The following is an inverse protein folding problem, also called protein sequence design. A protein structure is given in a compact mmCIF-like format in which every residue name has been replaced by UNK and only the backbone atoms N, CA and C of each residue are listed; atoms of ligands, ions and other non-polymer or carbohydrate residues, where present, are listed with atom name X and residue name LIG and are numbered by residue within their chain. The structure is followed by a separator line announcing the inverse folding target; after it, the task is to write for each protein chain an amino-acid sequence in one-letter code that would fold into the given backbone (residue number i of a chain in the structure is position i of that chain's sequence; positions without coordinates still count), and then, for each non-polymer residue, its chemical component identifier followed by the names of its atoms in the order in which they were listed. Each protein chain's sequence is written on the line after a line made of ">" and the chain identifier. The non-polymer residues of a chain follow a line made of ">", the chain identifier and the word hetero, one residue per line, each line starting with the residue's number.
data_IF_216534062002
#
_entry.id   IF_216534062002
#
_cell.length_a   1.000
_cell.length_b   1.000
_cell.length_c   1.000
_cell.angle_alpha   90.00
_cell.angle_beta   90.00
_cell.angle_gamma   90.00
#
_symmetry.space_group_name_H-M   'P 1'
#
loop_
_entity.id
_entity.type
_entity.pdbx_description
1 polymer ?
#
# COMPACT_ATOMS: atom_id res chain seq x y z
N UNK A 1 -46.28 -14.34 -1.15
CA UNK A 1 -45.14 -14.04 -1.36
C UNK A 1 -45.14 -12.56 -1.35
N UNK A 2 -44.59 -12.12 -0.35
CA UNK A 2 -44.06 -10.21 0.01
C UNK A 2 -42.94 -10.39 -1.27
N UNK A 3 -43.44 -9.06 -2.26
CA UNK A 3 -42.47 -8.59 -2.71
C UNK A 3 -41.16 -7.61 -2.43
N UNK A 4 -40.88 -7.89 -1.69
CA UNK A 4 -39.69 -7.08 -1.51
C UNK A 4 -39.36 -6.42 -2.40
N UNK A 5 -39.73 -5.26 -2.40
CA UNK A 5 -39.14 -3.76 -3.16
C UNK A 5 -37.84 -3.20 -3.52
N UNK A 6 -36.81 -4.00 -4.57
CA UNK A 6 -35.84 -3.48 -5.06
C UNK A 6 -35.98 -1.90 -6.03
N UNK A 7 -35.26 -0.90 -4.70
CA UNK A 7 -35.13 0.35 -5.70
C UNK A 7 -34.44 0.83 -6.18
N UNK A 8 -34.18 1.53 -7.79
CA UNK A 8 -32.95 1.64 -8.27
C UNK A 8 -32.86 3.70 -8.05
N UNK A 9 -31.43 3.48 -7.44
CA UNK A 9 -31.71 4.73 -6.87
C UNK A 9 -30.71 5.21 -8.90
N UNK A 10 -31.30 6.55 -9.51
CA UNK A 10 -31.09 7.14 -11.04
C UNK A 10 -31.82 6.51 -11.90
N UNK A 11 -32.92 7.38 -11.99
CA UNK A 11 -34.03 7.32 -13.31
C UNK A 11 -32.93 7.47 -14.66
N UNK A 12 -33.25 6.36 -15.63
CA UNK A 12 -33.27 6.31 -17.08
C UNK A 12 -33.38 5.02 -17.40
N UNK A 13 -35.07 4.94 -17.76
CA UNK A 13 -35.61 4.00 -18.87
C UNK A 13 -35.57 2.15 -17.94
N UNK A 14 -36.72 1.88 -17.29
CA UNK A 14 -37.43 0.94 -17.63
C UNK A 14 -36.87 -0.42 -18.08
N UNK A 15 -36.27 -0.95 -16.68
CA UNK A 15 -36.19 -2.85 -17.04
C UNK A 15 -37.41 -3.45 -17.16
N UNK A 16 -38.05 -3.98 -18.36
CA UNK A 16 -39.13 -4.61 -18.15
C UNK A 16 -39.08 -5.92 -16.95
N UNK A 17 -39.66 -5.92 -16.36
CA UNK A 17 -39.78 -6.92 -15.53
C UNK A 17 -40.13 -8.41 -16.67
N UNK A 18 -39.22 -9.03 -16.09
CA UNK A 18 -39.09 -9.93 -17.42
C UNK A 18 -40.06 -11.81 -16.74
N UNK A 19 -41.12 -12.00 -16.68
CA UNK A 19 -41.55 -13.17 -16.42
C UNK A 19 -41.19 -14.69 -17.51
N UNK A 20 -40.70 -15.42 -16.97
CA UNK A 20 -40.02 -16.70 -17.72
C UNK A 20 -41.40 -17.48 -17.36
N UNK A 21 -41.70 -17.85 -19.04
CA UNK A 21 -42.33 -18.89 -18.77
C UNK A 21 -41.36 -20.25 -19.38
N UNK A 22 -41.26 -21.39 -17.74
CA UNK A 22 -40.84 -22.39 -18.32
C UNK A 22 -41.40 -23.38 -18.61
N UNK A 23 -41.60 -23.49 -19.83
CA UNK A 23 -41.49 -25.40 -20.61
C UNK A 23 -42.89 -25.87 -20.41
N UNK A 24 -44.31 -25.58 -21.25
CA UNK A 24 -45.10 -25.84 -21.33
C UNK A 24 -44.81 -26.54 -22.50
N UNK A 25 -44.89 -27.61 -22.50
CA UNK A 25 -45.16 -28.54 -24.03
C UNK A 25 -46.34 -28.39 -24.36
N UNK A 26 -47.68 -28.27 -23.26
CA UNK A 26 -48.79 -27.92 -23.88
C UNK A 26 -49.40 -26.40 -24.23
N UNK A 27 -49.43 -26.47 -25.59
CA UNK A 27 -49.75 -24.86 -26.27
C UNK A 27 -50.85 -24.21 -25.77
N UNK A 28 -52.15 -25.15 -24.98
CA UNK A 28 -52.82 -24.39 -24.22
C UNK A 28 -52.43 -23.30 -23.24
N UNK A 29 -51.82 -24.50 -22.14
CA UNK A 29 -51.57 -23.32 -21.16
C UNK A 29 -50.36 -21.97 -21.51
N UNK A 30 -50.03 -22.18 -22.71
CA UNK A 30 -49.12 -21.12 -22.75
C UNK A 30 -49.83 -19.88 -23.55
N UNK A 31 -50.54 -20.48 -24.41
CA UNK A 31 -51.99 -19.29 -24.67
C UNK A 31 -52.65 -19.04 -23.90
N UNK A 32 -53.23 -19.44 -22.49
CA UNK A 32 -53.77 -19.15 -21.47
C UNK A 32 -53.16 -18.36 -20.59
N UNK A 33 -51.48 -18.46 -20.81
CA UNK A 33 -50.76 -17.60 -19.63
C UNK A 33 -50.63 -15.72 -20.71
N UNK A 34 -50.20 -16.37 -21.90
CA UNK A 34 -50.62 -14.59 -23.01
C UNK A 34 -51.52 -14.38 -22.72
N UNK A 35 -52.98 -15.15 -22.69
CA UNK A 35 -54.27 -14.20 -22.76
C UNK A 35 -54.13 -13.54 -21.17
N UNK A 36 -53.89 -14.20 -20.11
CA UNK A 36 -53.88 -13.84 -18.65
C UNK A 36 -52.83 -12.53 -18.79
N UNK A 37 -51.99 -12.25 -19.39
CA UNK A 37 -50.64 -11.37 -19.07
C UNK A 37 -51.51 -9.81 -19.62
N UNK A 38 -52.24 -10.39 -21.52
CA UNK A 38 -52.32 -9.38 -22.25
C UNK A 38 -53.64 -8.73 -21.32
N UNK A 39 -54.83 -9.64 -20.30
CA UNK A 39 -55.91 -8.89 -19.30
C UNK A 39 -55.13 -8.31 -18.61
N UNK A 40 -54.28 -8.95 -17.62
CA UNK A 40 -53.45 -7.46 -16.40
C UNK A 40 -53.24 -6.19 -17.36
N UNK A 41 -51.89 -6.70 -17.94
CA UNK A 41 -51.72 -5.52 -19.09
C UNK A 41 -52.72 -4.26 -19.57
N UNK A 42 -53.71 -5.16 -19.58
CA UNK A 42 -54.83 -3.98 -19.98
C UNK A 42 -56.17 -3.59 -18.67
N UNK A 43 -55.52 -4.30 -17.48
CA UNK A 43 -56.10 -3.80 -16.33
C UNK A 43 -55.25 -3.17 -15.76
N UNK A 44 -53.77 -2.90 -16.16
CA UNK A 44 -52.98 -2.67 -15.38
C UNK A 44 -51.43 -2.05 -16.51
N UNK A 45 -51.66 -0.78 -16.92
CA UNK A 45 -50.93 -0.21 -17.61
C UNK A 45 -49.50 0.16 -17.20
N UNK A 46 -48.81 -0.17 -15.94
CA UNK A 46 -47.65 -0.26 -15.24
C UNK A 46 -46.51 -1.52 -15.71
N UNK A 47 -47.78 -2.25 -16.34
CA UNK A 47 -47.16 -3.75 -16.39
C UNK A 47 -47.12 -3.98 -17.87
N UNK A 48 -47.46 -2.74 -19.00
CA UNK A 48 -47.33 -2.75 -20.28
C UNK A 48 -46.30 -3.56 -21.18
N UNK A 49 -45.34 -3.82 -19.93
CA UNK A 49 -43.85 -3.98 -20.72
C UNK A 49 -43.47 -5.41 -20.10
N UNK A 50 -43.97 -6.07 -19.81
CA UNK A 50 -43.81 -7.42 -18.99
C UNK A 50 -43.66 -8.19 -20.42
N UNK A 51 -43.20 -9.53 -20.42
CA UNK A 51 -42.64 -10.22 -21.55
C UNK A 51 -42.86 -11.23 -20.95
N UNK A 52 -43.36 -12.83 -21.85
CA UNK A 52 -43.13 -13.83 -21.72
C UNK A 52 -42.11 -14.65 -22.36
N UNK A 53 -40.87 -14.88 -21.65
CA UNK A 53 -39.33 -15.63 -22.62
C UNK A 53 -39.74 -16.93 -22.11
N UNK A 54 -39.98 -18.08 -23.49
CA UNK A 54 -40.19 -19.23 -22.95
C UNK A 54 -38.62 -19.49 -22.85
N UNK A 55 -38.32 -20.03 -21.59
CA UNK A 55 -37.21 -20.50 -21.43
C UNK A 55 -37.30 -21.94 -21.34
N UNK A 56 -36.39 -22.81 -22.41
CA UNK A 56 -36.47 -23.89 -22.46
C UNK A 56 -35.36 -24.35 -21.45
N UNK A 57 -35.54 -25.11 -20.22
CA UNK A 57 -34.34 -25.45 -19.81
C UNK A 57 -32.86 -25.93 -20.66
N UNK A 58 -32.00 -25.13 -20.38
CA UNK A 58 -30.76 -25.53 -20.93
C UNK A 58 -30.16 -26.58 -20.94
N UNK A 59 -30.05 -27.41 -21.62
CA UNK A 59 -28.83 -28.66 -21.58
C UNK A 59 -27.94 -27.80 -20.56
N UNK A 60 -27.68 -28.11 -19.47
CA UNK A 60 -27.04 -27.19 -18.95
C UNK A 60 -25.83 -27.22 -19.48
N UNK A 61 -24.95 -26.09 -19.39
CA UNK A 61 -23.76 -26.27 -19.91
C UNK A 61 -22.73 -25.95 -18.83
N UNK A 62 -22.95 -26.43 -18.01
CA UNK A 62 -22.55 -26.46 -17.05
C UNK A 62 -21.09 -26.51 -16.82
N UNK A 63 -20.49 -26.88 -17.81
CA UNK A 63 -18.85 -26.34 -18.19
C UNK A 63 -18.65 -24.60 -18.60
N UNK A 64 -19.56 -24.13 -19.19
CA UNK A 64 -19.67 -22.82 -19.47
C UNK A 64 -19.88 -22.36 -18.07
N UNK A 65 -20.51 -22.62 -16.88
CA UNK A 65 -20.68 -22.09 -16.22
C UNK A 65 -19.72 -21.87 -15.03
N UNK A 66 -18.72 -23.00 -15.12
CA UNK A 66 -17.80 -23.53 -14.25
C UNK A 66 -16.33 -22.39 -15.43
N UNK A 67 -16.04 -22.31 -16.68
CA UNK A 67 -15.61 -21.23 -17.12
C UNK A 67 -15.88 -20.06 -16.40
N UNK A 68 -16.84 -19.42 -16.90
CA UNK A 68 -17.35 -18.27 -15.77
C UNK A 68 -17.37 -18.11 -14.67
N UNK A 69 -17.53 -18.51 -13.87
CA UNK A 69 -17.55 -18.80 -12.34
C UNK A 69 -15.75 -18.60 -12.29
N UNK A 70 -15.20 -19.43 -13.02
CA UNK A 70 -13.38 -19.69 -12.86
C UNK A 70 -12.97 -17.95 -12.79
N UNK A 71 -13.51 -17.55 -14.23
CA UNK A 71 -12.66 -15.78 -14.24
C UNK A 71 -13.31 -15.27 -12.89
N UNK A 72 -14.56 -14.80 -12.50
CA UNK A 72 -15.17 -15.03 -11.38
C UNK A 72 -14.02 -14.11 -10.23
N UNK A 73 -13.62 -15.96 -10.21
CA UNK A 73 -13.16 -16.48 -8.67
C UNK A 73 -11.65 -15.67 -8.58
N UNK A 74 -10.93 -15.92 -10.31
CA UNK A 74 -10.09 -14.64 -10.58
C UNK A 74 -9.88 -13.66 -10.53
N UNK A 75 -10.59 -12.84 -10.70
CA UNK A 75 -11.50 -11.61 -10.63
C UNK A 75 -11.28 -11.11 -9.23
N UNK A 76 -11.94 -11.95 -8.16
CA UNK A 76 -11.84 -12.28 -6.54
C UNK A 76 -10.66 -12.12 -6.40
N UNK A 77 -9.84 -13.17 -6.55
CA UNK A 77 -8.13 -13.34 -6.38
C UNK A 77 -7.75 -11.55 -6.00
N UNK A 78 -7.47 -11.31 -7.55
CA UNK A 78 -6.94 -10.11 -7.64
C UNK A 78 -7.40 -8.64 -7.16
N UNK A 79 -8.87 -8.62 -6.70
CA UNK A 79 -9.40 -7.32 -6.63
C UNK A 79 -9.58 -7.50 -4.86
N UNK A 80 -9.79 -8.60 -4.23
CA UNK A 80 -9.90 -9.03 -2.81
C UNK A 80 -9.24 -7.33 -1.76
N UNK A 81 -10.10 -6.72 -1.27
CA UNK A 81 -9.64 -5.45 -0.87
C UNK A 81 -8.52 -5.66 0.50
N UNK A 82 -7.53 -5.37 0.13
CA UNK A 82 -6.51 -4.95 1.04
C UNK A 82 -7.25 -4.19 2.42
N UNK A 83 -8.16 -4.49 2.70
CA UNK A 83 -9.20 -3.23 3.29
C UNK A 83 -8.50 -2.94 4.86
N UNK A 84 -7.44 -3.11 5.63
CA UNK A 84 -7.15 -3.28 6.81
C UNK A 84 -5.68 -2.71 6.95
N UNK A 85 -5.05 -2.49 5.81
CA UNK A 85 -3.63 -1.59 5.92
C UNK A 85 -3.93 -0.09 5.30
N UNK A 86 -3.88 0.77 6.19
CA UNK A 86 -3.62 2.04 5.48
C UNK A 86 -1.88 2.20 5.82
N UNK A 87 -1.55 2.84 4.17
CA UNK A 87 -0.63 3.44 4.01
C UNK A 87 0.00 4.36 5.04
N UNK A 88 -1.23 4.95 5.50
CA UNK A 88 -0.73 5.89 6.74
C UNK A 88 -0.13 5.48 7.97
N UNK A 89 -0.39 4.52 8.35
CA UNK A 89 0.00 3.21 9.76
C UNK A 89 1.20 2.81 9.45
N UNK A 90 2.02 2.10 8.24
CA UNK A 90 2.99 2.18 7.97
C UNK A 90 3.87 2.85 7.80
N UNK A 91 3.39 4.21 7.38
CA UNK A 91 4.39 5.75 7.42
C UNK A 91 4.54 6.63 8.87
N UNK A 92 3.47 6.19 9.90
CA UNK A 92 3.71 6.53 11.21
C UNK A 92 4.59 5.76 11.54
N UNK A 93 4.27 4.39 11.64
CA UNK A 93 5.39 3.73 12.09
C UNK A 93 7.18 3.78 11.69
N UNK A 94 7.08 3.97 10.79
CA UNK A 94 8.54 4.33 10.47
C UNK A 94 8.71 5.19 11.01
N UNK A 95 8.25 6.61 11.01
CA UNK A 95 8.27 7.94 11.56
C UNK A 95 7.95 9.05 10.82
N UNK A 96 7.27 8.85 9.41
CA UNK A 96 7.40 9.45 8.61
C UNK A 96 6.23 10.57 8.26
N UNK A 97 5.72 10.50 9.15
CA UNK A 97 4.41 11.41 9.47
C UNK A 97 5.20 12.80 9.97
N UNK A 98 5.23 13.42 9.30
CA UNK A 98 6.05 14.70 9.80
C UNK A 98 5.25 15.62 11.16
N UNK A 99 5.46 15.68 11.89
CA UNK A 99 5.15 17.07 13.09
C UNK A 99 5.40 18.25 12.40
N UNK A 100 4.79 19.38 13.53
CA UNK A 100 4.53 20.65 13.01
C UNK A 100 6.49 21.35 13.24
N UNK A 101 7.63 20.64 13.38
CA UNK A 101 8.55 21.17 13.18
C UNK A 101 9.73 19.87 12.68
N UNK A 102 9.80 19.05 12.14
CA UNK A 102 10.49 17.95 11.93
C UNK A 102 9.64 16.76 11.54
N UNK A 103 10.02 15.69 11.16
CA UNK A 103 10.02 13.84 11.04
C UNK A 103 10.79 13.32 11.95
N UNK A 104 9.25 12.69 12.76
CA UNK A 104 10.31 11.29 13.82
C UNK A 104 11.23 11.03 13.74
N UNK A 105 11.54 10.41 12.88
CA UNK A 105 12.94 9.83 12.11
C UNK A 105 14.07 10.72 12.28
N UNK A 106 14.16 12.10 12.29
CA UNK A 106 15.51 13.37 12.60
C UNK A 106 15.44 13.22 13.74
N UNK A 107 14.48 13.60 14.76
CA UNK A 107 14.91 13.26 16.02
C UNK A 107 15.14 12.10 16.49
N UNK A 108 14.76 10.91 15.93
CA UNK A 108 15.62 9.68 16.95
C UNK A 108 16.99 9.98 15.91
N UNK A 109 17.19 10.02 14.62
CA UNK A 109 18.16 9.81 14.03
C UNK A 109 19.45 11.02 15.14
N UNK A 110 18.99 12.31 15.94
CA UNK A 110 19.42 13.21 16.07
C UNK A 110 19.92 12.87 17.87
N UNK A 111 19.43 11.84 18.40
CA UNK A 111 19.17 11.48 19.68
C UNK A 111 20.37 10.92 20.60
N UNK A 112 21.13 11.21 21.66
CA UNK A 112 22.17 10.56 22.16
C UNK A 112 21.05 9.37 23.14
N UNK A 113 22.33 8.52 23.71
CA UNK A 113 21.30 7.47 24.54
C UNK A 113 20.93 8.30 25.87
N UNK A 114 21.54 9.05 26.14
CA UNK A 114 21.19 10.28 27.16
C UNK A 114 19.72 10.77 27.08
N UNK A 115 19.37 10.76 25.83
CA UNK A 115 17.95 11.78 25.45
C UNK A 115 18.04 12.78 24.98
N UNK A 116 19.10 13.99 25.17
CA UNK A 116 19.87 14.96 24.63
C UNK A 116 19.97 14.94 23.21
N UNK A 117 19.79 15.78 22.11
CA UNK A 117 20.46 15.76 20.73
C UNK A 117 21.58 16.22 20.40
N UNK A 118 22.40 15.16 19.84
CA UNK A 118 23.71 15.42 19.28
C UNK A 118 23.80 16.89 18.98
N UNK A 119 23.39 17.15 17.67
CA UNK A 119 23.23 18.68 17.66
C UNK A 119 22.92 20.09 18.06
N UNK A 120 22.11 19.42 19.65
CA UNK A 120 22.42 20.99 20.91
C UNK A 120 23.45 20.43 21.51
N UNK A 121 24.21 19.56 21.58
CA UNK A 121 25.29 19.44 22.76
C UNK A 121 26.72 19.59 21.71
N UNK A 122 26.72 19.26 20.58
CA UNK A 122 27.62 19.82 19.87
C UNK A 122 27.30 21.80 19.70
N UNK A 123 26.22 22.26 19.41
CA UNK A 123 26.46 23.66 19.47
C UNK A 123 26.62 24.13 20.89
N UNK A 124 26.55 23.06 22.54
CA UNK A 124 26.79 23.83 23.58
C UNK A 124 28.52 23.59 23.70
N UNK A 125 28.81 22.46 23.62
CA UNK A 125 30.74 22.55 23.21
C UNK A 125 31.02 23.70 22.61
N UNK A 126 30.71 24.06 21.09
CA UNK A 126 31.10 25.03 20.68
C UNK A 126 30.82 26.16 21.54
N UNK A 127 29.99 26.50 21.99
CA UNK A 127 29.81 27.83 22.76
C UNK A 127 30.47 27.73 24.11
N UNK A 128 30.42 26.85 24.53
CA UNK A 128 31.75 26.35 25.82
C UNK A 128 33.50 27.21 26.06
N UNK A 129 33.46 26.88 24.64
CA UNK A 129 34.73 27.74 23.59
C UNK A 129 35.06 29.32 24.48
N UNK A 130 33.61 29.94 24.50
CA UNK A 130 33.00 31.39 25.10
C UNK A 130 33.47 31.69 26.19
N UNK A 131 33.51 30.83 26.89
CA UNK A 131 33.61 30.75 28.64
C UNK A 131 35.10 30.69 29.03
N UNK A 132 35.95 30.26 28.35
CA UNK A 132 37.55 29.52 28.59
C UNK A 132 38.08 30.85 28.03
N UNK A 133 37.79 31.09 26.94
CA UNK A 133 38.46 32.25 25.74
C UNK A 133 38.58 33.67 27.06
N UNK A 134 38.03 33.86 27.75
CA UNK A 134 38.08 34.92 28.91
C UNK A 134 38.92 34.80 29.98
N UNK A 135 39.14 33.60 30.00
CA UNK A 135 40.35 33.02 31.27
C UNK A 135 41.55 32.83 31.36
N UNK A 136 41.83 33.20 30.16
CA UNK A 136 43.52 32.91 29.34
C UNK A 136 44.12 33.92 29.16
N UNK A 137 45.21 34.64 29.72
CA UNK A 137 46.09 35.73 30.07
C UNK A 137 47.15 35.66 28.63
N UNK A 138 46.49 36.59 27.99
CA UNK A 138 47.83 36.96 26.93
C UNK A 138 49.00 35.86 26.41
N UNK A 139 48.55 35.40 24.81
CA UNK A 139 49.30 35.64 23.68
C UNK A 139 48.83 34.78 22.44
N UNK A 140 48.16 33.66 22.91
CA UNK A 140 48.04 32.64 22.10
C UNK A 140 46.30 32.33 21.49
N UNK A 141 45.52 33.33 22.01
CA UNK A 141 43.96 32.87 21.77
C UNK A 141 43.14 32.77 20.24
N UNK A 142 44.42 33.41 19.42
CA UNK A 142 43.96 32.65 18.02
C UNK A 142 44.39 31.41 17.71
N UNK A 143 45.93 31.00 17.96
CA UNK A 143 46.25 29.63 17.76
C UNK A 143 45.16 28.40 19.10
N UNK A 144 45.03 28.75 20.28
CA UNK A 144 43.54 28.14 21.20
C UNK A 144 42.12 27.84 19.85
N UNK A 145 41.87 29.06 19.73
CA UNK A 145 40.79 28.89 18.59
C UNK A 145 41.37 28.04 17.51
N UNK A 146 42.14 28.06 16.46
CA UNK A 146 42.46 26.89 15.96
C UNK A 146 43.12 25.81 16.84
N UNK A 147 43.27 25.55 17.61
CA UNK A 147 43.72 24.42 18.82
C UNK A 147 42.00 23.60 18.69
N UNK A 148 40.56 24.30 19.41
CA UNK A 148 39.14 24.12 19.68
C UNK A 148 38.56 23.71 18.30
N UNK A 149 38.66 24.52 17.60
CA UNK A 149 38.22 24.14 16.10
C UNK A 149 38.87 23.15 15.85
N UNK A 150 40.35 23.01 15.62
CA UNK A 150 40.44 21.51 15.31
C UNK A 150 40.45 20.59 16.38
N UNK A 151 40.04 20.43 17.65
CA UNK A 151 39.96 19.47 18.87
C UNK A 151 38.06 19.16 18.39
N UNK A 152 37.37 19.70 18.17
CA UNK A 152 36.09 19.97 17.71
C UNK A 152 36.08 19.56 16.37
N UNK A 153 36.83 19.69 15.23
CA UNK A 153 36.87 18.91 14.12
C UNK A 153 36.91 17.72 14.24
N UNK A 154 38.23 17.18 15.36
CA UNK A 154 38.94 15.70 15.47
C UNK A 154 37.48 14.80 16.10
N UNK A 155 37.28 15.76 17.53
CA UNK A 155 36.23 15.49 18.18
C UNK A 155 34.63 14.81 17.52
N UNK A 156 34.44 15.77 16.38
CA UNK A 156 33.53 15.56 15.69
C UNK A 156 33.88 14.40 14.48
N UNK A 157 34.77 14.06 14.26
CA UNK A 157 35.26 13.45 13.08
C UNK A 157 35.87 12.10 13.54
N UNK A 158 35.80 11.66 15.10
CA UNK A 158 36.24 10.52 15.38
C UNK A 158 35.20 8.94 15.29
N UNK A 159 35.48 8.18 14.65
CA UNK A 159 34.78 7.10 14.67
C UNK A 159 35.17 5.86 15.15
N UNK A 160 36.22 5.50 16.41
CA UNK A 160 36.53 4.37 16.70
C UNK A 160 35.69 4.31 17.95
N UNK A 161 34.99 2.57 18.22
CA UNK A 161 34.78 1.75 18.78
C UNK A 161 35.43 2.06 20.90
N UNK A 162 34.56 2.78 21.42
CA UNK A 162 34.72 2.30 23.24
C UNK A 162 35.35 3.52 23.89
N UNK A 163 35.31 4.52 24.86
CA UNK A 163 33.44 4.60 25.64
C UNK A 163 33.22 6.02 25.31
N UNK A 164 33.75 6.98 24.64
CA UNK A 164 33.82 8.38 24.41
C UNK A 164 32.89 8.67 22.73
N UNK A 165 32.53 7.71 22.44
CA UNK A 165 32.29 7.45 21.00
C UNK A 165 31.65 8.90 20.47
N UNK A 166 32.00 9.69 19.51
CA UNK A 166 31.78 11.16 19.10
C UNK A 166 30.15 11.10 18.51
N UNK A 167 29.96 12.31 18.18
CA UNK A 167 28.22 12.66 17.69
C UNK A 167 28.17 11.69 16.76
N UNK A 168 29.27 11.08 15.59
CA UNK A 168 29.17 10.26 14.42
C UNK A 168 28.91 8.90 14.46
N UNK A 169 29.98 8.50 15.85
CA UNK A 169 29.22 6.79 16.12
C UNK A 169 28.18 6.69 16.72
N UNK A 170 27.38 7.69 17.68
CA UNK A 170 26.20 7.63 18.19
C UNK A 170 25.36 7.57 17.03
N UNK A 171 25.68 8.85 15.94
CA UNK A 171 24.10 8.71 14.38
C UNK A 171 24.19 7.35 13.91
N UNK A 172 25.35 6.72 13.75
CA UNK A 172 25.68 5.93 13.02
C UNK A 172 25.16 4.56 13.55
N UNK A 173 25.32 4.58 14.84
CA UNK A 173 24.16 3.52 15.84
C UNK A 173 22.86 3.71 15.99
N UNK A 174 22.14 5.15 15.92
CA UNK A 174 20.86 5.28 15.42
C UNK A 174 20.44 5.02 14.15
N UNK A 175 21.50 4.84 13.33
CA UNK A 175 21.24 4.68 11.70
C UNK A 175 20.98 3.17 12.21
N UNK A 176 21.74 2.41 12.23
CA UNK A 176 21.39 1.04 12.32
C UNK A 176 20.51 0.17 12.89
N UNK A 177 19.99 0.53 14.21
CA UNK A 177 18.89 0.52 15.37
C UNK A 177 18.09 0.79 14.28
N UNK A 178 17.38 2.04 13.72
CA UNK A 178 16.43 2.58 12.38
C UNK A 178 16.36 1.65 11.49
N UNK A 179 17.23 1.04 10.62
CA UNK A 179 17.41 0.32 9.79
C UNK A 179 16.88 -0.88 10.14
N UNK A 180 17.11 -1.97 11.32
CA UNK A 180 16.76 -3.13 11.62
C UNK A 180 15.05 -2.95 12.25
N UNK A 181 14.57 -1.74 12.76
CA UNK A 181 13.51 -1.37 12.94
C UNK A 181 12.84 -1.66 11.39
N UNK A 182 12.93 -0.67 10.83
CA UNK A 182 12.27 -0.26 9.42
C UNK A 182 12.13 -1.57 8.70
N UNK A 183 13.29 -2.84 8.98
CA UNK A 183 13.21 -3.95 8.56
C UNK A 183 12.23 -4.63 8.74
N UNK A 184 11.31 -4.93 10.04
CA UNK A 184 10.85 -5.65 10.65
C UNK A 184 9.30 -4.58 10.70
N UNK A 185 9.20 -4.00 10.65
CA UNK A 185 7.78 -3.19 10.67
C UNK A 185 8.11 -3.59 8.67
N UNK A 186 8.41 -3.21 7.64
CA UNK A 186 8.08 -3.22 6.42
C UNK A 186 7.48 -4.95 6.18
N UNK A 187 8.61 -5.87 7.00
CA UNK A 187 8.42 -6.98 6.56
C UNK A 187 6.95 -7.42 7.19
N UNK A 188 6.50 -7.06 8.42
CA UNK A 188 5.05 -7.33 9.50
C UNK A 188 3.90 -6.64 8.36
N UNK A 189 4.25 -5.23 7.56
CA UNK A 189 3.69 -4.94 6.29
C UNK A 189 3.00 -5.69 5.36
N UNK A 190 4.46 -6.41 4.73
CA UNK A 190 4.44 -7.29 3.22
C UNK A 190 3.53 -8.09 3.56
N UNK A 191 3.90 -8.90 5.12
CA UNK A 191 2.90 -9.85 5.22
C UNK A 191 1.82 -9.97 6.11
N UNK A 192 1.29 -8.70 6.40
CA UNK A 192 -0.98 -8.91 6.42
C UNK A 192 -0.90 -8.14 5.12
N UNK A 193 -0.27 -8.04 3.80
CA UNK A 193 -0.67 -7.96 2.61
C UNK A 193 -0.89 -9.37 1.95
N UNK A 194 -0.88 -10.30 2.58
CA UNK A 194 -0.50 -11.67 2.24
C UNK A 194 -1.43 -12.43 1.56
N UNK A 195 -2.71 -11.76 2.30
CA UNK A 195 -4.16 -12.62 1.83
C UNK A 195 -5.01 -11.56 0.88
N UNK A 196 -4.35 -10.37 0.52
CA UNK A 196 -5.03 -9.72 0.09
C UNK A 196 -5.10 -9.84 -1.56
N UNK A 197 -5.86 -9.39 -2.55
CA UNK A 197 -6.03 -9.46 -3.87
C UNK A 197 -4.65 -8.86 -4.92
N UNK A 198 -4.07 -9.07 -5.94
CA UNK A 198 -3.21 -8.90 -6.28
C UNK A 198 -2.98 -7.47 -6.77
N UNK A 199 -4.03 -7.08 -7.12
CA UNK A 199 -4.31 -5.53 -7.80
C UNK A 199 -4.15 -4.73 -6.58
N UNK A 200 -5.16 -5.26 -5.68
CA UNK A 200 -5.26 -4.70 -4.82
C UNK A 200 -4.03 -4.22 -3.69
N UNK A 201 -3.05 -4.70 -3.70
CA UNK A 201 -2.15 -4.68 -3.26
C UNK A 201 -0.89 -3.91 -4.17
N UNK A 202 -0.88 -4.48 -5.15
CA UNK A 202 -0.07 -3.13 -6.11
C UNK A 202 -0.32 -1.88 -6.04
N UNK A 203 -1.82 -1.49 -5.81
CA UNK A 203 -2.27 -0.12 -5.86
C UNK A 203 -1.62 0.52 -4.67
N UNK A 204 -1.58 -0.46 -3.46
CA UNK A 204 -1.33 0.18 -2.22
C UNK A 204 0.44 0.14 -1.94
N UNK A 205 0.96 -0.59 -2.65
CA UNK A 205 2.32 -0.37 -3.28
C UNK A 205 3.12 0.37 -3.82
N UNK A 206 2.55 0.52 -4.99
CA UNK A 206 2.50 1.72 -5.66
C UNK A 206 2.14 2.98 -4.96
N UNK A 207 1.42 3.27 -4.41
CA UNK A 207 1.20 4.62 -3.27
C UNK A 207 2.04 4.52 -2.46
N UNK A 208 2.62 3.56 -1.79
CA UNK A 208 3.83 3.57 -0.93
C UNK A 208 5.20 3.76 -1.33
N UNK A 209 5.72 4.21 -2.30
CA UNK A 209 6.63 3.85 -3.62
C UNK A 209 6.78 5.42 -3.96
N UNK A 210 5.52 5.69 -4.31
CA UNK A 210 5.43 6.88 -4.82
C UNK A 210 5.72 8.41 -3.53
N UNK A 211 5.43 7.87 -2.29
CA UNK A 211 5.75 8.57 -0.97
C UNK A 211 6.96 8.71 -0.45
N UNK A 212 7.27 7.28 -0.92
CA UNK A 212 8.76 7.14 -0.66
C UNK A 212 9.65 7.80 -1.90
N UNK A 213 9.79 7.64 -2.75
CA UNK A 213 10.30 8.97 -3.99
C UNK A 213 10.03 10.78 -3.58
N UNK A 214 9.04 10.72 -3.13
CA UNK A 214 8.70 12.27 -2.63
C UNK A 214 9.56 12.62 -1.58
N UNK A 215 9.36 11.31 -0.31
CA UNK A 215 10.32 11.71 1.05
C UNK A 215 12.25 11.79 0.56
N UNK A 216 12.04 11.05 -0.24
CA UNK A 216 13.82 11.11 -1.00
C UNK A 216 14.32 12.31 -1.80
N UNK A 217 13.30 12.64 -2.44
CA UNK A 217 13.43 13.97 -3.10
C UNK A 217 13.56 15.41 -2.05
N UNK A 218 12.78 15.29 -0.89
CA UNK A 218 12.54 15.92 0.14
C UNK A 218 13.92 16.15 1.02
N UNK A 219 14.28 14.82 1.31
CA UNK A 219 15.53 14.58 2.11
C UNK A 219 16.52 15.22 1.09
N UNK A 220 16.89 15.30 0.33
CA UNK A 220 18.11 15.94 -0.61
C UNK A 220 18.02 17.09 -0.99
N UNK A 221 16.61 17.76 -1.37
CA UNK A 221 16.23 19.04 -0.82
C UNK A 221 16.94 19.67 0.83
N UNK A 222 16.34 19.06 1.43
CA UNK A 222 16.58 19.80 2.88
C UNK A 222 18.39 19.68 2.84
N UNK A 223 19.14 18.66 2.47
CA UNK A 223 20.11 18.47 2.82
C UNK A 223 21.26 19.46 2.02
N UNK A 224 20.58 19.93 1.02
CA UNK A 224 21.46 20.58 0.15
C UNK A 224 21.36 22.16 0.83
N UNK A 225 20.00 22.17 1.16
CA UNK A 225 19.64 23.00 1.85
C UNK A 225 20.49 23.95 3.20
N UNK A 226 20.93 23.12 3.87
CA UNK A 226 21.13 23.08 5.32
C UNK A 226 23.04 22.67 5.12
N UNK A 227 23.54 22.31 3.82
CA UNK A 227 24.86 22.41 2.94
C UNK A 227 25.01 23.76 2.92
N UNK A 228 23.81 24.66 2.13
CA UNK A 228 24.24 25.96 1.58
C UNK A 228 24.27 26.81 2.50
N UNK A 229 23.52 26.90 3.95
CA UNK A 229 23.47 27.33 5.24
C UNK A 229 24.87 26.93 5.63
N UNK A 230 25.49 26.17 5.82
CA UNK A 230 26.72 25.48 6.52
C UNK A 230 27.95 26.15 5.51
N UNK A 231 28.19 26.42 4.54
CA UNK A 231 28.75 27.13 3.64
C UNK A 231 29.34 28.94 3.90
N UNK A 232 27.72 29.08 4.07
CA UNK A 232 27.37 30.67 4.59
C UNK A 232 28.07 30.78 5.79
N UNK A 233 27.27 30.06 6.98
CA UNK A 233 28.22 30.30 8.27
C UNK A 233 29.74 30.01 8.47
N UNK A 234 30.23 29.11 7.30
CA UNK A 234 32.14 29.01 7.20
C UNK A 234 32.71 30.26 6.00
N UNK A 235 31.68 30.84 6.01
CA UNK A 235 32.42 31.88 5.02
C UNK A 235 32.48 33.03 6.21
N UNK A 236 31.66 33.32 6.93
CA UNK A 236 31.09 34.21 8.09
C UNK A 236 32.11 33.59 9.45
N UNK A 237 32.14 32.88 9.60
CA UNK A 237 32.92 32.22 10.76
C UNK A 237 34.63 32.77 9.84
N UNK A 238 35.17 32.36 8.69
CA UNK A 238 36.28 32.78 8.24
C UNK A 238 36.78 34.10 8.35
N UNK A 239 35.48 34.95 7.53
CA UNK A 239 36.14 36.80 7.69
C UNK A 239 35.90 37.52 8.85
N UNK A 240 35.35 36.96 10.40
CA UNK A 240 35.11 37.13 11.53
C UNK A 240 36.01 36.67 12.17
N UNK A 241 36.71 35.84 11.79
CA UNK A 241 37.75 35.36 12.80
C UNK A 241 39.64 36.03 12.01
N UNK A 242 39.06 36.39 10.86
CA UNK A 242 39.89 37.73 10.80
C UNK A 242 39.89 38.81 11.25
N UNK A 243 39.07 39.26 11.61
CA UNK A 243 39.19 40.82 12.94
C UNK A 243 39.06 40.49 14.07
N UNK A 244 39.82 39.80 14.14
CA UNK A 244 40.25 39.33 16.04
C UNK A 244 41.29 39.46 15.95
N UNK A 245 41.77 40.97 16.15
CA UNK A 245 43.31 41.52 15.82
C UNK A 245 44.09 41.24 17.84
N UNK A 246 45.23 41.14 17.65
CA UNK A 246 45.97 41.18 19.21
C UNK A 246 45.65 42.30 20.05
N UNK A 247 45.75 42.20 21.43
CA UNK A 247 45.22 42.95 22.52
C UNK A 247 45.84 44.44 22.49
N UNK A 248 45.45 45.03 21.41
CA UNK A 248 45.28 46.74 21.86
C UNK A 248 44.37 47.54 22.13
N UNK A 249 44.12 47.56 23.42
CA UNK A 249 43.60 48.49 24.37
C UNK A 249 42.08 49.08 24.25
N UNK A 250 41.66 48.42 23.35
CA UNK A 250 40.17 48.79 23.49
C UNK A 250 39.14 47.74 23.66
N UNK A 251 38.46 47.90 24.49
CA UNK A 251 37.55 46.92 25.76
C UNK A 251 36.23 46.35 25.18
N UNK A 252 35.53 47.48 24.45
CA UNK A 252 34.23 47.57 24.25
C UNK A 252 33.85 46.97 22.87
N UNK A 253 34.29 46.73 22.20
CA UNK A 253 33.80 46.33 20.79
C UNK A 253 34.50 44.60 20.20
N UNK A 254 35.38 44.40 21.59
CA UNK A 254 35.79 42.74 21.66
C UNK A 254 34.92 42.03 21.46
N UNK A 255 34.14 42.20 22.65
CA UNK A 255 33.23 41.38 23.18
C UNK A 255 32.37 40.79 22.50
N UNK A 256 31.59 41.35 21.13
CA UNK A 256 30.73 41.56 20.00
C UNK A 256 31.49 41.08 19.18
N UNK A 257 32.51 40.78 18.68
CA UNK A 257 33.16 40.55 17.95
C UNK A 257 33.68 38.28 17.74
N UNK A 258 34.00 38.83 19.00
CA UNK A 258 34.35 36.87 20.10
C UNK A 258 32.71 36.21 19.79
N UNK A 259 31.91 36.64 20.36
CA UNK A 259 30.86 36.45 20.59
C UNK A 259 29.78 35.60 18.67
N UNK A 260 30.18 36.83 17.90
CA UNK A 260 29.97 36.59 16.69
C UNK A 260 30.43 35.34 15.93
N UNK A 261 31.98 35.12 16.09
CA UNK A 261 33.06 33.86 15.59
C UNK A 261 32.46 32.85 16.31
N UNK A 262 32.44 32.47 17.45
CA UNK A 262 31.92 31.28 18.30
C UNK A 262 30.10 31.08 17.66
N UNK A 263 29.34 32.07 17.68
CA UNK A 263 28.43 31.95 16.76
C UNK A 263 28.11 31.14 15.62
N UNK A 264 29.27 31.86 14.69
CA UNK A 264 28.58 31.16 13.01
C UNK A 264 29.77 30.12 13.17
N UNK A 265 30.66 29.75 13.92
CA UNK A 265 31.71 28.55 14.11
C UNK A 265 30.45 27.48 14.54
N UNK A 266 29.26 27.37 16.27
CA UNK A 266 28.79 26.25 16.15
C UNK A 266 27.40 26.62 15.12
N UNK A 267 26.70 27.49 14.21
CA UNK A 267 26.37 27.92 13.57
C UNK A 267 26.63 26.56 12.05
N UNK A 268 27.58 26.52 11.85
CA UNK A 268 28.19 25.54 11.05
C UNK A 268 28.09 24.25 11.08
N UNK A 269 28.66 23.84 12.30
CA UNK A 269 28.58 22.56 12.35
C UNK A 269 27.12 22.05 12.79
N UNK A 270 26.54 22.67 13.57
CA UNK A 270 25.22 22.36 13.53
C UNK A 270 24.44 22.24 12.28
N UNK A 271 24.75 23.09 10.82
CA UNK A 271 23.93 23.09 9.68
C UNK A 271 24.49 21.80 8.91
N UNK A 272 25.78 21.26 9.19
CA UNK A 272 26.66 20.69 8.94
C UNK A 272 26.26 19.39 9.24
N UNK A 273 25.82 19.10 10.60
CA UNK A 273 25.54 17.62 11.62
C UNK A 273 24.02 17.31 10.90
N UNK A 274 23.35 18.36 10.96
CA UNK A 274 21.94 18.31 10.42
C UNK A 274 21.81 17.66 8.73
N UNK A 275 23.07 18.31 8.13
CA UNK A 275 22.74 17.59 6.70
C UNK A 275 23.37 16.49 6.35
N UNK A 276 23.90 16.03 7.46
CA UNK A 276 24.55 14.54 7.33
C UNK A 276 23.41 13.79 7.96
N UNK A 277 22.51 14.20 9.16
CA UNK A 277 21.71 13.07 9.52
C UNK A 277 20.23 13.22 8.05
N UNK A 278 20.17 14.29 7.89
CA UNK A 278 19.13 13.84 6.16
C UNK A 278 19.41 13.45 5.13
N UNK A 279 21.31 12.99 5.26
CA UNK A 279 22.01 12.24 4.36
C UNK A 279 21.28 10.56 4.60
N UNK A 280 21.79 10.49 6.12
CA UNK A 280 21.53 9.56 6.58
C UNK A 280 19.81 8.83 6.33
N UNK A 281 19.15 9.71 6.64
CA UNK A 281 17.83 9.95 6.68
C UNK A 281 17.22 9.00 4.93
N UNK A 282 17.65 9.95 4.09
CA UNK A 282 17.66 9.64 2.78
C UNK A 282 18.07 8.30 2.47
N UNK A 283 19.30 7.74 2.66
CA UNK A 283 19.72 6.24 2.65
C UNK A 283 18.29 5.07 3.03
N UNK A 284 17.96 5.55 4.66
CA UNK A 284 16.81 5.15 4.95
C UNK A 284 15.82 4.67 3.87
N UNK A 285 15.51 5.91 2.97
CA UNK A 285 14.46 5.65 2.29
C UNK A 285 14.63 5.29 1.31
N UNK A 286 15.80 5.14 0.55
CA UNK A 286 16.60 4.59 -0.36
C UNK A 286 16.69 3.23 -0.39
N UNK A 287 16.56 2.24 0.91
CA UNK A 287 16.47 0.96 0.93
C UNK A 287 15.34 0.87 0.91
N UNK A 288 14.14 1.18 1.75
CA UNK A 288 12.84 0.84 1.74
C UNK A 288 11.97 1.17 0.68
N UNK A 289 12.84 2.20 -0.30
CA UNK A 289 12.19 2.33 -2.21
C UNK A 289 12.45 0.89 -2.68
N UNK A 290 13.62 0.01 -2.59
CA UNK A 290 14.20 -0.86 -3.16
C UNK A 290 13.77 -1.98 -2.53
N UNK A 291 13.02 -1.78 -1.27
CA UNK A 291 12.36 -2.90 -1.00
C UNK A 291 10.75 -2.89 -1.41
N UNK A 292 10.51 -1.74 -1.56
CA UNK A 292 9.22 -1.83 -2.10
C UNK A 292 9.22 -2.00 -3.69
N UNK A 293 10.16 -1.77 -4.28
CA UNK A 293 9.78 -1.91 -5.86
C UNK A 293 10.05 -3.40 -6.14
N UNK A 294 11.24 -4.03 -5.34
CA UNK A 294 11.01 -5.73 -5.52
C UNK A 294 10.19 -6.29 -5.28
N UNK A 295 8.84 -6.14 -4.41
CA UNK A 295 7.76 -6.21 -4.24
C UNK A 295 6.72 -6.04 -5.04
N UNK A 296 6.97 -4.66 -5.67
CA UNK A 296 6.09 -4.35 -6.58
C UNK A 296 6.28 -5.08 -7.46
N UNK A 297 7.28 -5.72 -8.20
CA UNK A 297 7.95 -6.31 -9.84
C UNK A 297 7.37 -7.89 -9.02
N UNK A 298 7.75 -8.45 -8.08
CA UNK A 298 7.19 -9.96 -7.58
C UNK A 298 5.64 -9.56 -7.84
N UNK A 299 4.37 -8.87 -7.33
CA UNK A 299 3.45 -9.20 -7.56
C UNK A 299 2.55 -8.60 -8.51
N UNK A 300 3.41 -7.88 -9.77
CA UNK A 300 3.05 -7.55 -11.16
C UNK A 300 3.19 -8.33 -11.74
N UNK A 301 4.34 -10.20 -11.55
CA UNK A 301 3.83 -10.74 -12.30
C UNK A 301 2.96 -11.77 -12.06
N UNK A 302 2.61 -12.10 -10.48
CA UNK A 302 1.86 -12.63 -10.01
C UNK A 302 0.17 -12.37 -10.80
N UNK A 303 -0.37 -10.40 -10.74
CA UNK A 303 -1.17 -10.27 -11.17
C UNK A 303 -1.42 -10.65 -12.76
N UNK A 304 -0.13 -10.05 -13.53
CA UNK A 304 0.01 -10.41 -14.92
C UNK A 304 -0.27 -12.07 -14.99
N UNK A 305 -0.33 -13.16 -14.48
CA UNK A 305 -0.52 -14.73 -14.84
C UNK A 305 -2.14 -14.91 -14.22
N UNK A 306 -2.53 -14.32 -13.27
CA UNK A 306 -3.96 -13.76 -12.90
C UNK A 306 -4.96 -13.49 -14.08
N UNK A 307 -4.27 -12.00 -14.46
CA UNK A 307 -5.36 -11.59 -15.59
C UNK A 307 -4.98 -12.48 -17.26
N UNK A 308 -4.03 -13.71 -17.68
CA UNK A 308 -4.15 -13.94 -18.50
C UNK A 308 -4.69 -15.44 -18.36
N UNK A 309 -4.48 -15.62 -17.14
CA UNK A 309 -5.63 -16.82 -16.85
C UNK A 309 -7.11 -16.32 -16.79
N UNK A 310 -7.54 -15.72 -15.89
CA UNK A 310 -9.13 -14.98 -16.18
C UNK A 310 -9.38 -14.72 -17.51
N UNK A 311 -8.75 -14.08 -18.86
CA UNK A 311 -8.93 -13.96 -19.98
C UNK A 311 -9.11 -14.93 -20.54
N UNK A 312 -8.25 -16.59 -20.14
CA UNK A 312 -8.33 -17.24 -20.81
C UNK A 312 -9.90 -18.24 -20.79
N UNK A 313 -10.11 -18.18 -18.97
CA UNK A 313 -11.67 -18.51 -18.82
C UNK A 313 -12.42 -17.69 -19.52
N UNK A 314 -12.52 -16.55 -19.99
CA UNK A 314 -13.81 -15.60 -19.94
C UNK A 314 -13.81 -15.89 -21.81
N UNK A 315 -12.61 -16.35 -22.20
CA UNK A 315 -12.58 -16.43 -23.29
C UNK A 315 -13.15 -18.14 -24.32
N UNK A 316 -13.70 -18.71 -22.82
CA UNK A 316 -14.17 -20.07 -23.05
C UNK A 316 -15.82 -19.80 -22.67
N UNK A 317 -15.97 -18.32 -22.43
CA UNK A 317 -17.67 -18.78 -22.01
C UNK A 317 -17.88 -17.18 -22.59
N UNK A 318 -18.35 -16.79 -23.75
CA UNK A 318 -18.31 -15.46 -24.27
C UNK A 318 -19.47 -14.67 -23.99
N UNK A 319 -20.43 -15.39 -23.90
CA UNK A 319 -21.35 -15.24 -23.50
C UNK A 319 -22.34 -14.87 -21.71
N UNK A 320 -22.43 -14.12 -20.94
CA UNK A 320 -23.00 -14.04 -19.64
C UNK A 320 -23.89 -15.43 -19.48
N UNK A 321 -23.67 -16.31 -18.56
CA UNK A 321 -24.68 -17.37 -18.06
C UNK A 321 -25.93 -16.29 -17.54
N UNK A 322 -27.35 -17.51 -18.00
CA UNK A 322 -28.73 -16.76 -17.64
C UNK A 322 -28.45 -16.61 -16.40
N UNK A 323 -27.99 -17.38 -15.14
CA UNK A 323 -27.86 -17.44 -13.92
C UNK A 323 -26.39 -16.73 -12.90
N UNK A 324 -25.87 -15.64 -13.53
CA UNK A 324 -24.60 -15.58 -13.34
C UNK A 324 -24.54 -14.49 -11.79
N UNK A 325 -26.19 -13.83 -12.24
CA UNK A 325 -26.19 -13.54 -10.31
C UNK A 325 -26.09 -13.98 -8.99
N UNK A 326 -27.06 -15.32 -9.81
CA UNK A 326 -26.86 -16.22 -8.10
C UNK A 326 -25.66 -17.00 -8.21
N UNK A 327 -24.79 -17.61 -9.47
CA UNK A 327 -23.55 -18.06 -9.15
C UNK A 327 -22.63 -17.38 -8.48
N UNK A 328 -22.67 -15.50 -8.80
CA UNK A 328 -21.62 -14.56 -7.80
C UNK A 328 -22.22 -14.60 -6.38
N UNK A 329 -23.39 -14.30 -6.59
CA UNK A 329 -23.65 -14.54 -5.17
C UNK A 329 -23.32 -15.94 -4.52
N UNK A 330 -23.60 -17.58 -4.86
CA UNK A 330 -22.76 -18.59 -4.23
C UNK A 330 -21.61 -18.15 -3.96
N UNK A 331 -20.62 -18.03 -5.13
CA UNK A 331 -19.21 -18.07 -5.11
C UNK A 331 -18.89 -17.15 -3.91
N UNK A 332 -19.34 -16.22 -3.66
CA UNK A 332 -19.47 -15.20 -2.45
C UNK A 332 -19.62 -15.89 -1.29
N UNK A 333 -20.77 -16.64 -0.93
CA UNK A 333 -21.42 -17.53 0.38
C UNK A 333 -20.82 -18.52 0.68
N UNK A 334 -20.20 -19.05 -0.33
CA UNK A 334 -20.15 -20.76 -0.02
C UNK A 334 -18.17 -20.90 -0.28
N UNK A 335 -18.05 -20.20 -1.38
CA UNK A 335 -16.09 -20.35 -1.37
C UNK A 335 -15.26 -19.78 -0.36
N UNK A 336 -14.89 -20.43 0.16
CA UNK A 336 -13.19 -19.76 0.84
C UNK A 336 -12.54 -19.28 -0.24
N UNK A 337 -12.20 -18.30 -0.56
CA UNK A 337 -11.31 -17.72 -1.67
C UNK A 337 -10.04 -18.43 -1.26
N UNK A 338 -10.01 -18.44 -0.11
CA UNK A 338 -8.09 -18.26 0.43
C UNK A 338 -8.05 -19.73 0.25
N UNK A 339 -9.10 -20.48 0.99
CA UNK A 339 -8.67 -21.93 1.24
C UNK A 339 -8.95 -22.94 0.11
N UNK A 340 -9.40 -22.30 -1.05
CA UNK A 340 -9.61 -22.68 -2.15
C UNK A 340 -8.09 -22.45 -2.84
N UNK A 341 -8.21 -21.21 -2.94
CA UNK A 341 -6.54 -21.07 -2.77
C UNK A 341 -5.38 -21.79 -2.99
N UNK A 342 -5.33 -21.88 -1.47
CA UNK A 342 -4.39 -22.87 -0.84
C UNK A 342 -4.31 -24.33 -1.33
N UNK A 343 -5.75 -24.35 -1.50
CA UNK A 343 -5.96 -25.68 -2.16
C UNK A 343 -5.31 -26.35 -2.96
N UNK A 344 -5.72 -25.50 -3.88
CA UNK A 344 -5.41 -25.52 -5.89
C UNK A 344 -3.53 -25.45 -5.51
N UNK A 345 -2.72 -24.19 -4.90
CA UNK A 345 -1.40 -24.55 -4.85
C UNK A 345 -0.22 -25.17 -4.35
N UNK A 346 -1.49 -26.14 -3.13
CA UNK A 346 -1.22 -27.65 -2.84
C UNK A 346 -1.19 -28.48 -3.56
N UNK A 347 -2.47 -28.63 -4.46
CA UNK A 347 -2.33 -29.90 -5.64
C UNK A 347 -1.63 -29.42 -6.79
N UNK A 348 -0.94 -28.46 -7.30
CA UNK A 348 -0.73 -27.86 -8.40
C UNK A 348 1.29 -27.97 -7.97
N UNK A 349 1.12 -28.22 -6.32
CA UNK A 349 2.74 -27.72 -5.71
C UNK A 349 3.10 -26.65 -5.93
N UNK A 350 2.57 -25.38 -6.25
CA UNK A 350 3.34 -24.53 -6.68
C UNK A 350 2.77 -23.08 -5.90
N UNK A 351 3.10 -22.10 -5.51
CA UNK A 351 2.55 -21.09 -4.77
C UNK A 351 2.44 -20.08 -5.91
N UNK A 352 1.13 -18.99 -5.84
CA UNK A 352 0.57 -18.36 -6.95
C UNK A 352 1.69 -17.18 -7.05
N UNK A 353 2.70 -17.13 -6.76
CA UNK A 353 4.07 -16.24 -6.92
C UNK A 353 4.67 -16.42 -8.09
N UNK A 354 4.42 -17.81 -8.49
CA UNK A 354 5.53 -18.56 -9.13
C UNK A 354 4.12 -19.35 -10.14
N UNK A 355 3.40 -18.65 -10.39
CA UNK A 355 2.59 -19.12 -11.46
C UNK A 355 2.70 -18.87 -13.11
N UNK A 356 3.95 -17.59 -13.05
CA UNK A 356 4.12 -16.93 -14.30
C UNK A 356 5.31 -18.13 -14.77
N UNK A 357 5.92 -19.26 -14.47
CA UNK A 357 6.37 -20.13 -14.32
C UNK A 357 6.15 -21.32 -14.88
N UNK A 358 4.85 -21.99 -14.74
CA UNK A 358 4.18 -23.11 -14.87
C UNK A 358 4.64 -23.44 -16.71
N UNK A 359 4.87 -24.86 -16.41
CA UNK A 359 5.00 -25.62 -17.87
C UNK A 359 3.46 -25.59 -18.21
N UNK A 360 3.17 -25.88 -19.48
CA UNK A 360 2.14 -26.32 -19.96
C UNK A 360 1.18 -27.15 -19.19
N UNK A 361 1.76 -28.02 -19.19
CA UNK A 361 0.97 -29.72 -18.27
C UNK A 361 0.69 -29.07 -16.99
N UNK A 362 1.54 -28.13 -16.30
CA UNK A 362 1.05 -27.58 -14.52
C UNK A 362 0.30 -26.14 -14.85
N UNK A 363 0.16 -26.18 -16.29
CA UNK A 363 -1.11 -24.45 -16.38
C UNK A 363 -2.24 -25.94 -16.77
N UNK A 364 -2.38 -26.55 -17.76
CA UNK A 364 -3.33 -27.64 -17.65
C UNK A 364 -4.22 -28.03 -16.09
N UNK A 365 -3.24 -28.56 -15.61
CA UNK A 365 -3.40 -28.92 -14.07
C UNK A 365 -4.32 -28.30 -13.43
N UNK A 366 -3.53 -26.67 -13.80
CA UNK A 366 -4.10 -25.45 -12.85
C UNK A 366 -5.62 -25.19 -13.26
N UNK A 367 -5.92 -25.14 -14.43
CA UNK A 367 -6.89 -24.42 -14.92
C UNK A 367 -8.36 -26.02 -14.86
N UNK A 368 -7.92 -27.28 -14.90
CA UNK A 368 -8.53 -28.10 -14.49
C UNK A 368 -9.01 -28.43 -13.08
N UNK A 369 -7.85 -27.94 -11.81
CA UNK A 369 -8.29 -27.89 -10.85
C UNK A 369 -9.14 -27.06 -10.07
N UNK A 370 -9.01 -25.63 -11.01
CA UNK A 370 -10.16 -24.94 -10.61
C UNK A 370 -11.27 -25.21 -11.20
N UNK A 371 -11.93 -26.12 -12.16
CA UNK A 371 -12.84 -26.05 -12.58
C UNK A 371 -13.51 -27.18 -11.79
N UNK A 372 -12.91 -27.83 -11.27
CA UNK A 372 -13.27 -29.51 -10.64
C UNK A 372 -13.50 -28.79 -9.14
N UNK A 373 -13.08 -27.76 -8.49
CA UNK A 373 -13.19 -27.20 -7.35
C UNK A 373 -14.56 -26.15 -7.68
N UNK A 374 -14.65 -25.47 -8.69
CA UNK A 374 -16.06 -24.99 -8.99
C UNK A 374 -17.20 -25.28 -9.70
N UNK A 375 -17.27 -26.96 -10.11
CA UNK A 375 -18.43 -27.25 -10.47
C UNK A 375 -19.35 -27.89 -9.28
N UNK A 376 -19.06 -28.13 -8.03
CA UNK A 376 -20.03 -28.18 -7.34
C UNK A 376 -21.19 -27.41 -7.17
N UNK A 377 -20.31 -25.79 -7.17
CA UNK A 377 -20.91 -24.78 -7.19
C UNK A 377 -22.05 -24.23 -8.17
N UNK A 378 -21.36 -24.79 -9.03
CA UNK A 378 -22.71 -25.23 -10.49
C UNK A 378 -23.62 -25.76 -10.70
N UNK A 379 -23.08 -26.99 -9.71
CA UNK A 379 -23.98 -28.17 -9.54
C UNK A 379 -25.26 -27.72 -9.02
N UNK A 380 -24.89 -27.62 -7.43
CA UNK A 380 -25.80 -26.76 -6.54
C UNK A 380 -27.02 -26.00 -7.13
N UNK A 381 -26.57 -24.72 -7.92
CA UNK A 381 -27.18 -23.71 -8.20
C UNK A 381 -28.04 -24.46 -9.35
N UNK A 382 -27.64 -25.12 -10.25
CA UNK A 382 -28.60 -26.33 -11.27
C UNK A 382 -29.69 -26.73 -10.37
N UNK A 383 -29.09 -27.16 -8.98
CA UNK A 383 -30.11 -28.38 -9.01
C UNK A 383 -31.13 -27.78 -8.21
N UNK A 384 -30.85 -26.50 -7.31
CA UNK A 384 -31.71 -25.39 -7.04
C UNK A 384 -33.12 -24.76 -8.22
N UNK A 385 -32.24 -24.51 -9.52
CA UNK A 385 -32.85 -24.00 -10.02
C UNK A 385 -34.24 -24.82 -10.45
N UNK A 386 -33.38 -25.99 -10.66
CA UNK A 386 -34.13 -27.35 -11.20
C UNK A 386 -35.43 -27.78 -10.33
N UNK A 387 -35.25 -27.62 -9.08
CA UNK A 387 -36.14 -28.09 -8.38
C UNK A 387 -36.87 -27.02 -8.47
N UNK A 388 -36.95 -26.04 -8.15
CA UNK A 388 -38.16 -24.99 -8.19
C UNK A 388 -38.81 -24.80 -9.91
N UNK A 389 -38.16 -25.23 -10.71
CA UNK A 389 -38.82 -25.11 -11.69
C UNK A 389 -40.05 -26.40 -11.70
N UNK A 390 -39.51 -27.46 -11.35
CA UNK A 390 -40.75 -28.80 -11.08
C UNK A 390 -41.63 -28.06 -10.04
N UNK A 391 -41.35 -27.55 -8.90
CA UNK A 391 -42.27 -27.25 -7.89
C UNK A 391 -43.44 -26.19 -8.90
N UNK A 392 -42.84 -25.18 -9.79
CA UNK A 392 -43.86 -24.46 -10.60
C UNK A 392 -44.71 -25.37 -11.52
N UNK A 393 -44.18 -26.32 -12.22
CA UNK A 393 -44.81 -27.59 -13.28
C UNK A 393 -45.79 -27.98 -12.46
N UNK A 394 -45.91 -28.39 -11.17
CA UNK A 394 -46.72 -29.45 -10.32
C UNK A 394 -47.65 -28.20 -10.01
N UNK A 395 -47.46 -27.32 -9.67
CA UNK A 395 -48.88 -25.95 -8.91
C UNK A 395 -49.67 -26.08 -10.18
N UNK A 396 -49.04 -25.52 -11.74
CA UNK A 396 -49.58 -25.35 -12.47
C UNK A 396 -50.71 -27.00 -12.91
N UNK A 397 -49.95 -28.31 -12.87
CA UNK A 397 -50.89 -29.48 -12.95
C UNK A 397 -52.01 -29.40 -11.52
N UNK A 398 -52.29 -29.02 -10.54
CA UNK A 398 -53.31 -28.76 -9.49
C UNK A 398 -54.25 -28.18 -9.48
N UNK A 399 -53.76 -26.93 -10.17
CA UNK A 399 -54.96 -25.78 -10.87
C UNK A 399 -55.45 -25.95 -11.71
N UNK A 400 -55.03 -27.23 -12.40
CA UNK A 400 -56.02 -27.25 -13.73
C UNK A 400 -57.08 -28.76 -13.64
N UNK A 401 -56.77 -29.26 -11.99
CA UNK A 401 -57.52 -30.09 -11.34
C UNK A 401 -58.69 -30.00 -10.45
N UNK A 402 -58.57 -28.64 -10.11
CA UNK A 402 -59.82 -27.93 -9.43
C UNK A 402 -60.74 -26.90 -10.16
#
# INVERSE_FOLDING_TARGET
>A
MVLESWQPHDGKQEDAILLFNFNSKDEESVALLHHLLSRVKKSYQQLADLQFLPVRLPVPDLKLWSYWLAAQLIAQWRDRSAEQIAVGTILDRLGFIKTENSYPIVTALDRMEQGTLISVELVANVKSIDKFGWQSSDSDIKEWIEQKAADLVEFTQRTSSYPADGFRAQLQSNVEAMRSQHQVQMQEFFNSLQHSGSRSVLRVLETLSAIFQRLAEECEAQKQELLQKAMAAERAYSNLKTRIEPRDRQFGRRQTDWEAVVEALAKRYYFTFNAEIYDRFGQLVSQLIQQTGDRVASITHTDRSLTILESWFSQQCPQEPVFAPILKQRLEQKVDIIKLLSEIEATVSCPLQKWHSLSWTQTELLCQEILIKLHPVCMEVYIECYQYLLKINRAEILDQNS
#
